data_IF_657645630061
#
_entry.id   IF_657645630061
#
_cell.length_a   1.000
_cell.length_b   1.000
_cell.length_c   1.000
_cell.angle_alpha   90.00
_cell.angle_beta   90.00
_cell.angle_gamma   90.00
#
_symmetry.space_group_name_H-M   'P 1'
#
loop_
_entity.id
_entity.type
_entity.pdbx_description
1 polymer ?
#
# COMPACT_ATOMS: atom_id res chain seq x y z
N UNK A 1 -11.12 19.20 -16.36
CA UNK A 1 -10.64 17.82 -16.06
C UNK A 1 -12.38 17.84 -14.47
N UNK A 2 -13.23 16.67 -14.78
CA UNK A 2 -14.47 16.66 -14.13
C UNK A 2 -14.33 17.06 -12.34
N UNK A 3 -14.98 17.12 -11.97
CA UNK A 3 -15.07 17.38 -10.57
C UNK A 3 -14.34 16.17 -9.81
N UNK A 4 -15.48 14.93 -10.31
CA UNK A 4 -15.14 13.58 -9.97
C UNK A 4 -13.45 13.03 -9.83
N UNK A 5 -12.96 13.34 -11.71
CA UNK A 5 -11.17 12.98 -11.13
C UNK A 5 -10.63 13.91 -10.06
N UNK A 6 -11.13 15.30 -10.08
CA UNK A 6 -10.04 16.29 -8.71
C UNK A 6 -10.64 15.64 -7.90
N UNK A 7 -11.74 14.83 -7.51
CA UNK A 7 -11.54 13.92 -5.82
C UNK A 7 -11.16 13.26 -5.94
N UNK A 8 -10.95 12.10 -6.88
CA UNK A 8 -9.88 10.82 -6.90
C UNK A 8 -8.37 10.81 -6.94
N UNK A 9 -8.45 12.16 -7.33
CA UNK A 9 -6.52 12.61 -7.44
C UNK A 9 -6.54 13.05 -6.47
N UNK A 10 -7.33 13.66 -5.49
CA UNK A 10 -7.43 14.21 -4.08
C UNK A 10 -6.97 12.85 -2.63
N UNK A 11 -8.20 12.21 -3.32
CA UNK A 11 -8.07 11.00 -1.90
C UNK A 11 -7.00 9.69 -2.54
N UNK A 12 -6.55 9.77 -3.36
CA UNK A 12 -5.14 9.02 -4.28
C UNK A 12 -4.06 9.76 -3.32
N UNK A 13 -3.54 10.76 -3.39
CA UNK A 13 -2.63 12.03 -3.28
C UNK A 13 -2.82 11.74 -1.32
N UNK A 14 -3.63 11.90 -0.84
CA UNK A 14 -4.06 11.98 0.47
C UNK A 14 -3.78 10.72 1.38
N UNK A 15 -4.01 9.31 0.36
CA UNK A 15 -4.04 8.25 1.05
C UNK A 15 -2.15 7.67 0.91
N UNK A 16 -1.43 8.31 -0.32
CA UNK A 16 -0.07 7.94 -0.68
C UNK A 16 0.45 8.94 0.15
N UNK A 17 0.55 10.39 0.83
CA UNK A 17 0.99 11.08 2.13
C UNK A 17 1.35 10.03 3.34
N UNK A 18 -0.38 9.72 3.36
CA UNK A 18 -0.59 9.16 4.21
C UNK A 18 -0.04 7.92 4.61
N UNK A 19 0.05 6.77 4.24
CA UNK A 19 0.92 5.26 4.06
C UNK A 19 2.30 5.87 3.46
N UNK A 20 3.12 6.98 3.31
CA UNK A 20 4.45 7.48 3.35
C UNK A 20 5.06 8.24 4.20
N UNK A 21 4.09 8.17 5.03
CA UNK A 21 4.31 8.92 6.57
C UNK A 21 4.51 7.35 7.73
N UNK A 22 3.19 6.67 7.47
CA UNK A 22 3.01 5.34 7.87
C UNK A 22 4.93 4.83 7.71
N UNK A 23 4.97 4.46 6.45
CA UNK A 23 6.09 3.68 6.42
C UNK A 23 7.43 4.75 6.85
N UNK A 24 7.47 5.95 7.11
CA UNK A 24 8.12 6.27 7.49
C UNK A 24 8.74 6.02 9.02
N UNK A 25 7.40 5.97 9.68
CA UNK A 25 7.37 5.63 11.34
C UNK A 25 8.37 6.70 12.00
N UNK A 26 8.45 7.87 12.01
CA UNK A 26 8.74 8.40 12.65
C UNK A 26 8.34 8.83 14.12
N UNK A 27 6.93 8.81 14.20
CA UNK A 27 5.74 8.66 15.31
C UNK A 27 5.58 7.54 15.91
N UNK A 28 5.20 7.60 17.18
CA UNK A 28 4.21 6.58 17.84
C UNK A 28 3.05 6.02 17.14
N UNK A 29 2.52 6.96 16.45
CA UNK A 29 1.22 6.90 15.82
C UNK A 29 1.25 6.23 14.55
N UNK A 30 2.44 6.74 13.75
CA UNK A 30 2.55 6.70 12.58
C UNK A 30 3.40 4.72 12.69
N UNK A 31 3.40 4.27 13.71
CA UNK A 31 4.20 2.87 13.85
C UNK A 31 2.80 1.94 14.53
N UNK A 32 1.63 2.70 15.19
CA UNK A 32 0.83 1.72 15.84
C UNK A 32 0.22 0.76 14.74
N UNK A 33 0.16 0.88 13.24
CA UNK A 33 0.20 -0.46 12.79
C UNK A 33 0.65 -1.49 12.65
N UNK A 34 1.87 -1.56 13.25
CA UNK A 34 2.78 -2.69 13.10
C UNK A 34 2.77 -3.59 14.39
N UNK A 35 1.86 -2.95 15.62
CA UNK A 35 1.62 -3.64 17.02
C UNK A 35 0.77 -4.90 16.51
N UNK A 36 1.60 -5.81 17.37
CA UNK A 36 1.35 -7.34 17.32
C UNK A 36 -0.40 -7.30 17.23
N UNK A 37 -0.92 -6.60 18.03
CA UNK A 37 -1.92 -6.77 18.45
C UNK A 37 -3.37 -6.80 16.84
N UNK A 38 -2.98 -6.19 16.08
CA UNK A 38 -4.03 -5.61 14.91
C UNK A 38 -3.73 -6.47 13.84
N UNK A 39 -3.28 -7.92 13.79
CA UNK A 39 -3.39 -8.74 12.74
C UNK A 39 -2.56 -8.74 11.71
N UNK A 40 -2.36 -9.51 10.96
CA UNK A 40 -1.42 -9.61 9.58
C UNK A 40 -2.29 -8.30 8.53
N UNK A 41 -3.53 -9.08 8.72
CA UNK A 41 -4.11 -7.87 7.64
C UNK A 41 -3.48 -6.46 7.40
N UNK A 42 -3.88 -5.94 8.57
CA UNK A 42 -3.37 -4.16 8.60
C UNK A 42 -2.08 -4.44 8.31
N UNK A 43 -0.78 -5.07 8.19
CA UNK A 43 0.46 -5.18 8.08
C UNK A 43 0.27 -5.12 6.45
N UNK A 44 -0.37 -5.85 5.68
CA UNK A 44 -0.54 -5.68 4.56
C UNK A 44 -1.27 -4.93 3.68
N UNK A 45 -2.43 -4.49 4.90
CA UNK A 45 -2.72 -3.12 4.31
C UNK A 45 -1.89 -1.84 4.15
N UNK A 46 -1.37 -1.56 5.11
CA UNK A 46 -0.24 -0.84 4.87
C UNK A 46 0.65 -1.32 3.55
N UNK A 47 1.23 -1.79 4.01
CA UNK A 47 2.55 -2.33 3.40
C UNK A 47 2.56 -2.32 2.05
N UNK A 48 1.05 -3.04 1.04
CA UNK A 48 0.84 -3.43 -0.08
C UNK A 48 -0.47 -2.65 -0.39
N UNK A 49 -1.74 -3.14 0.44
CA UNK A 49 -2.83 -2.74 -0.61
C UNK A 49 -2.64 -1.59 -0.23
N UNK A 50 -2.83 -0.52 0.40
CA UNK A 50 -2.83 0.81 0.53
C UNK A 50 -1.91 1.88 -0.48
N UNK A 51 -0.99 1.47 -0.39
CA UNK A 51 0.23 1.80 -1.55
C UNK A 51 -0.26 1.56 -2.81
N UNK A 52 -0.87 0.65 -3.35
CA UNK A 52 -1.35 0.36 -4.70
C UNK A 52 -2.52 0.50 -4.95
N UNK A 53 -3.32 0.98 -4.32
CA UNK A 53 -5.09 1.71 -4.02
C UNK A 53 -4.69 3.43 -4.30
N UNK A 54 -3.47 3.82 -3.91
CA UNK A 54 -2.88 5.12 -3.91
C UNK A 54 -2.65 4.96 -5.62
N UNK A 55 -1.44 4.47 -5.87
CA UNK A 55 -1.35 4.10 -7.75
C UNK A 55 -2.63 4.45 -8.43
N UNK A 56 -3.40 3.18 -8.48
CA UNK A 56 -4.17 3.02 -9.07
C UNK A 56 -5.01 4.28 -8.74
N UNK A 57 -5.29 5.12 -8.05
CA UNK A 57 -6.39 6.45 -7.67
C UNK A 57 -5.75 7.38 -8.67
N UNK A 58 -4.24 7.78 -8.11
CA UNK A 58 -3.81 8.92 -9.05
C UNK A 58 -3.51 8.74 -10.67
N UNK A 59 -3.15 7.46 -10.99
CA UNK A 59 -3.23 7.28 -12.10
C UNK A 59 -4.33 7.01 -13.26
N UNK A 60 -5.60 6.82 -12.45
CA UNK A 60 -7.01 6.85 -12.94
C UNK A 60 -7.23 7.97 -13.61
N UNK A 61 -7.08 9.01 -12.34
CA UNK A 61 -7.67 10.31 -12.22
C UNK A 61 -6.75 11.39 -13.21
N UNK A 62 -5.39 10.69 -13.30
CA UNK A 62 -4.49 11.19 -14.44
C UNK A 62 -5.07 10.97 -16.22
N UNK A 63 -5.39 9.54 -16.25
CA UNK A 63 -5.37 9.58 -17.45
C UNK A 63 -7.21 9.46 -17.85
N UNK A 64 -8.31 8.58 -17.13
CA UNK A 64 -9.46 9.34 -17.36
C UNK A 64 -10.06 10.39 -17.89
N UNK A 65 -9.64 11.85 -17.80
CA UNK A 65 -9.86 12.41 -18.63
C UNK A 65 -9.43 12.29 -20.13
N UNK A 66 -8.22 11.98 -20.53
CA UNK A 66 -8.23 11.52 -22.14
C UNK A 66 -8.47 10.50 -22.93
N UNK A 67 -9.63 9.66 -22.25
CA UNK A 67 -9.63 8.89 -22.51
C UNK A 67 -10.57 8.35 -23.39
N UNK A 68 -10.66 9.20 -24.57
CA UNK A 68 -10.59 8.32 -26.12
C UNK A 68 -10.15 7.27 -26.49
N UNK A 69 -10.45 6.76 -27.51
CA UNK A 69 -10.97 5.50 -28.09
C UNK A 69 -9.53 5.00 -28.86
N UNK A 70 -8.77 5.91 -28.07
CA UNK A 70 -6.87 4.91 -29.42
C UNK A 70 -6.67 4.28 -28.33
N UNK A 71 -6.46 3.42 -28.51
CA UNK A 71 -5.22 1.70 -28.43
C UNK A 71 -4.20 2.47 -27.53
N UNK A 72 -3.39 3.65 -27.60
CA UNK A 72 -2.61 4.38 -26.72
C UNK A 72 -2.75 3.52 -25.33
N UNK A 73 -4.09 3.74 -24.84
CA UNK A 73 -4.25 3.22 -23.49
C UNK A 73 -4.59 2.55 -22.82
N UNK A 74 -4.81 0.81 -23.72
CA UNK A 74 -4.52 -0.04 -23.35
C UNK A 74 -3.64 -0.42 -22.30
N UNK A 75 -1.96 0.41 -22.52
CA UNK A 75 -0.80 0.16 -21.96
C UNK A 75 -1.02 0.51 -20.58
N UNK A 76 -1.44 2.09 -20.57
CA UNK A 76 -1.61 2.53 -19.10
C UNK A 76 -2.86 2.00 -18.43
N UNK A 77 -3.85 1.17 -19.24
CA UNK A 77 -4.60 0.53 -17.88
C UNK A 77 -4.18 -1.03 -17.55
N UNK A 78 -3.17 -1.69 -18.25
CA UNK A 78 -2.77 -2.60 -17.87
C UNK A 78 -1.48 -2.98 -16.45
N UNK A 79 -0.82 -1.90 -16.09
CA UNK A 79 -0.33 -1.85 -14.71
C UNK A 79 -1.20 -1.53 -13.62
N UNK A 80 -2.20 -0.72 -14.25
CA UNK A 80 -3.59 -0.22 -13.09
C UNK A 80 -4.19 -1.96 -12.85
N UNK A 81 -4.66 -2.53 -13.63
CA UNK A 81 -5.34 -4.14 -13.56
C UNK A 81 -4.39 -5.38 -12.70
N UNK A 82 -2.89 -4.79 -12.76
CA UNK A 82 -1.87 -5.96 -12.28
C UNK A 82 -2.13 -4.83 -10.92
N UNK A 83 -2.08 -3.67 -10.82
CA UNK A 83 -1.74 -3.44 -9.29
C UNK A 83 -2.85 -3.39 -8.34
N UNK A 84 -4.04 -3.40 -9.25
CA UNK A 84 -5.53 -3.95 -8.68
C UNK A 84 -5.62 -5.62 -8.43
N UNK A 85 -5.27 -6.65 -8.69
CA UNK A 85 -4.91 -8.03 -9.23
C UNK A 85 -4.35 -8.30 -8.26
N UNK A 86 -2.88 -7.39 -7.62
CA UNK A 86 -2.13 -7.48 -6.75
C UNK A 86 -2.62 -7.25 -5.15
N UNK A 87 -3.28 -6.12 -5.15
CA UNK A 87 -4.23 -5.20 -3.98
C UNK A 87 -5.09 -6.28 -3.24
N UNK A 88 -5.79 -7.22 -4.46
CA UNK A 88 -6.90 -7.95 -4.29
C UNK A 88 -6.20 -9.65 -3.47
N UNK A 89 -5.13 -10.19 -4.07
CA UNK A 89 -4.45 -11.25 -3.79
C UNK A 89 -3.94 -10.65 -2.47
N UNK A 90 -3.51 -9.92 -2.42
CA UNK A 90 -2.89 -9.58 -0.78
C UNK A 90 -4.10 -9.62 0.17
N UNK A 91 -4.49 -9.43 -0.11
CA UNK A 91 -6.58 -9.36 0.42
C UNK A 91 -7.28 -10.22 0.81
N UNK A 92 -6.83 -11.66 -0.14
CA UNK A 92 -7.93 -12.68 0.19
C UNK A 92 -6.81 -13.63 0.26
N UNK A 93 -5.61 -13.91 -0.33
CA UNK A 93 -4.49 -15.15 -0.03
C UNK A 93 -3.64 -14.46 1.23
N UNK A 94 -3.09 -15.75 1.91
CA UNK A 94 -2.46 -15.98 3.01
C UNK A 94 -0.98 -15.81 2.03
N UNK A 95 -0.34 -14.71 1.44
CA UNK A 95 0.63 -14.63 0.66
C UNK A 95 1.90 -13.64 1.38
N UNK A 96 2.89 -14.18 1.60
CA UNK A 96 3.72 -13.59 2.36
C UNK A 96 4.29 -12.37 2.04
N UNK A 97 4.54 -11.47 2.33
CA UNK A 97 5.19 -9.89 2.95
C UNK A 97 6.19 -10.36 2.18
N UNK A 98 6.74 -9.30 0.69
CA UNK A 98 7.83 -9.64 0.27
C UNK A 98 9.21 -8.57 1.49
N UNK A 99 10.48 -8.85 1.71
CA UNK A 99 11.87 -8.63 2.52
C UNK A 99 12.05 -6.85 2.40
N UNK A 100 11.72 -6.73 0.64
CA UNK A 100 11.65 -5.38 0.11
C UNK A 100 10.75 -4.00 0.36
N UNK A 101 9.41 -5.16 0.71
CA UNK A 101 8.33 -4.10 1.04
C UNK A 101 8.28 -3.21 2.92
N UNK A 102 9.21 -4.41 3.51
CA UNK A 102 8.91 -3.77 4.79
C UNK A 102 10.30 -3.10 5.54
N UNK A 103 9.73 -1.67 5.88
CA UNK A 103 11.19 -0.73 6.61
C UNK A 103 11.83 -1.25 7.46
N UNK A 104 12.68 -0.56 7.37
CA UNK A 104 14.04 -0.86 8.14
C UNK A 104 13.65 -1.13 10.01
N UNK A 105 13.12 -0.14 9.80
CA UNK A 105 12.65 0.20 11.53
C UNK A 105 11.79 -1.20 11.51
N UNK A 106 10.81 -1.46 11.14
CA UNK A 106 9.59 -2.71 11.19
C UNK A 106 10.92 -4.18 11.24
N UNK A 107 11.28 -4.51 10.42
CA UNK A 107 12.26 -5.36 10.30
C UNK A 107 13.19 -5.52 12.01
N UNK A 108 14.17 -4.72 12.28
CA UNK A 108 14.17 -4.40 13.48
C UNK A 108 13.91 -4.92 14.83
N UNK A 109 12.53 -4.23 14.64
CA UNK A 109 11.56 -4.88 15.89
C UNK A 109 10.93 -6.33 15.85
N UNK A 110 11.24 -6.72 14.53
CA UNK A 110 10.85 -7.79 14.41
C UNK A 110 11.95 -8.81 15.02
N UNK A 111 12.80 -8.95 14.66
CA UNK A 111 14.43 -9.79 15.30
C UNK A 111 14.35 -9.21 17.04
N UNK A 112 13.90 -8.47 17.57
CA UNK A 112 13.75 -8.42 18.67
C UNK A 112 13.25 -9.29 19.59
N UNK A 113 11.87 -9.23 18.78
CA UNK A 113 10.56 -10.28 19.20
C UNK A 113 11.42 -11.73 19.35
N UNK A 114 11.83 -12.13 18.43
CA UNK A 114 12.16 -13.59 18.28
C UNK A 114 13.30 -14.06 18.32
N UNK A 115 14.18 -12.68 19.37
CA UNK A 115 15.56 -12.84 20.10
C UNK A 115 15.14 -13.25 21.29
N UNK A 116 13.69 -12.50 22.06
CA UNK A 116 13.49 -12.88 23.60
C UNK A 116 12.68 -14.12 23.50
N UNK A 117 12.29 -14.44 22.42
CA UNK A 117 11.20 -15.89 22.34
C UNK A 117 12.27 -17.07 22.87
N UNK A 118 13.63 -16.95 21.71
CA UNK A 118 14.64 -18.42 21.99
C UNK A 118 15.63 -17.99 23.07
N UNK A 119 15.53 -17.03 24.04
CA UNK A 119 15.82 -16.91 25.57
C UNK A 119 15.18 -17.30 26.30
N UNK A 120 14.02 -17.69 26.55
CA UNK A 120 12.67 -18.26 27.11
C UNK A 120 12.39 -19.69 27.13
N UNK A 121 12.80 -20.24 26.06
CA UNK A 121 12.66 -21.66 25.93
C UNK A 121 13.99 -22.35 26.22
#
# INVERSE_FOLDING_TARGET
>A
MDLTHVLVLLAGVVLAVWNTWQHLGRSRAARAWSDDIQGELKVRSVLVIRPMLAVVLIAAALVGPTAGADGTKLWISFPLVIALLVAFGYMVLPLPIPRWAKPRWFRSQQRHVSGRAARRG
#
